data_IF_157595080550
#
_entry.id   IF_157595080550
#
_cell.length_a   1.000
_cell.length_b   1.000
_cell.length_c   1.000
_cell.angle_alpha   90.00
_cell.angle_beta   90.00
_cell.angle_gamma   90.00
#
_symmetry.space_group_name_H-M   'P 1'
#
loop_
_entity.id
_entity.type
_entity.pdbx_description
1 polymer ?
#
# COMPACT_ATOMS: atom_id res chain seq x y z
N UNK A 1 55.61 1.49 25.72
CA UNK A 1 55.55 1.65 24.19
C UNK A 1 53.03 1.42 24.18
N UNK A 2 52.74 2.52 24.54
CA UNK A 2 51.48 2.79 24.44
C UNK A 2 50.93 3.12 22.63
N UNK A 3 49.82 1.62 22.38
CA UNK A 3 49.19 1.76 21.26
C UNK A 3 48.36 2.66 20.99
N UNK A 4 48.24 4.00 20.26
CA UNK A 4 46.72 4.53 20.07
C UNK A 4 45.58 4.05 19.76
N UNK A 5 44.70 3.83 20.85
CA UNK A 5 43.36 3.05 20.37
C UNK A 5 42.90 3.82 19.70
N UNK A 6 42.60 3.22 18.09
CA UNK A 6 41.96 3.67 16.76
C UNK A 6 40.69 3.66 16.75
N UNK A 7 40.07 5.27 17.18
CA UNK A 7 38.78 5.17 17.39
C UNK A 7 37.49 4.66 16.23
N UNK A 8 37.39 4.11 15.98
CA UNK A 8 36.14 3.15 15.09
C UNK A 8 35.03 4.57 15.30
N UNK A 9 35.12 5.84 14.48
CA UNK A 9 33.72 5.76 14.40
C UNK A 9 32.79 5.45 13.43
N UNK A 10 32.10 4.99 14.28
CA UNK A 10 30.46 4.39 13.55
C UNK A 10 29.53 5.61 12.54
N UNK A 11 30.34 5.92 11.52
CA UNK A 11 29.46 6.63 10.96
C UNK A 11 28.00 6.24 10.85
N UNK A 12 27.08 6.45 11.27
CA UNK A 12 25.54 6.59 11.48
C UNK A 12 25.14 6.87 9.95
N UNK A 13 24.56 6.14 8.85
CA UNK A 13 24.29 6.36 7.34
C UNK A 13 23.50 8.01 7.75
N UNK A 14 23.71 8.83 7.22
CA UNK A 14 22.96 10.28 6.94
C UNK A 14 21.76 9.49 5.83
N UNK A 15 20.54 9.36 6.34
CA UNK A 15 19.62 9.18 5.82
C UNK A 15 19.12 10.67 5.05
N UNK A 16 19.08 10.24 3.46
CA UNK A 16 18.07 11.75 2.87
C UNK A 16 17.12 11.70 3.41
N UNK A 17 16.51 11.92 4.18
CA UNK A 17 15.19 12.15 4.63
C UNK A 17 14.50 13.45 3.57
N UNK A 18 14.85 13.76 2.64
CA UNK A 18 14.17 14.73 1.67
C UNK A 18 14.07 14.00 0.66
N UNK A 19 14.78 12.83 -0.15
CA UNK A 19 14.67 11.86 -1.21
C UNK A 19 13.70 10.71 -0.42
N UNK A 20 14.18 10.52 0.68
CA UNK A 20 12.69 9.72 1.60
C UNK A 20 11.22 10.74 1.01
N UNK A 21 11.05 11.53 1.76
CA UNK A 21 9.50 12.02 1.27
C UNK A 21 9.32 12.38 0.21
N UNK A 22 10.61 12.50 -0.71
CA UNK A 22 10.02 13.02 -1.92
C UNK A 22 9.44 11.41 -2.92
N UNK A 23 9.84 10.26 -2.31
CA UNK A 23 9.31 9.10 -3.07
C UNK A 23 8.79 8.00 -2.36
N UNK A 24 8.28 8.66 -0.84
CA UNK A 24 6.74 8.35 -0.22
C UNK A 24 5.32 8.07 -1.05
N UNK A 25 4.77 7.56 -0.34
CA UNK A 25 3.50 7.57 -1.12
C UNK A 25 2.48 8.45 -1.24
N UNK A 26 1.57 9.47 -1.39
CA UNK A 26 1.13 10.06 -1.02
C UNK A 26 -0.49 9.47 -0.44
N UNK A 27 -0.55 9.25 0.80
CA UNK A 27 -1.57 8.42 1.19
C UNK A 27 -2.83 9.46 1.41
N UNK A 28 -2.72 10.86 1.01
CA UNK A 28 -4.09 11.27 1.16
C UNK A 28 -5.17 10.50 -0.25
N UNK A 29 -4.21 9.52 -1.51
CA UNK A 29 -5.07 9.35 -1.98
C UNK A 29 -5.77 7.86 -1.47
N UNK A 30 -5.30 7.41 -0.31
CA UNK A 30 -5.64 5.99 -0.08
C UNK A 30 -7.55 6.55 0.48
N UNK A 31 -8.46 5.74 -0.16
CA UNK A 31 -9.82 6.10 0.99
C UNK A 31 -10.51 4.88 0.88
N UNK A 32 -11.32 5.10 1.36
CA UNK A 32 -11.80 3.62 2.01
C UNK A 32 -12.47 3.06 0.73
N UNK A 33 -12.98 1.72 0.17
CA UNK A 33 -13.87 1.03 -0.69
C UNK A 33 -15.20 1.17 -0.14
N UNK A 34 -16.38 1.67 -0.77
CA UNK A 34 -17.36 1.23 -0.53
C UNK A 34 -18.58 0.19 -1.41
N UNK A 35 -19.98 -0.28 -1.90
CA UNK A 35 -20.11 -0.97 -2.37
C UNK A 35 -20.39 -0.04 -3.74
N UNK A 36 -20.55 1.04 -3.73
CA UNK A 36 -20.25 1.71 -5.01
C UNK A 36 -19.19 1.17 -6.10
N UNK A 37 -17.98 1.42 -5.49
CA UNK A 37 -17.37 0.86 -6.19
C UNK A 37 -16.80 -0.53 -6.70
N UNK A 38 -17.68 -1.46 -6.39
CA UNK A 38 -17.51 -3.43 -6.68
C UNK A 38 -17.27 -3.32 -7.92
N UNK A 39 -17.56 -2.45 -8.72
CA UNK A 39 -17.46 -3.13 -10.11
C UNK A 39 -16.18 -2.54 -10.79
N UNK A 40 -15.89 -1.06 -10.17
CA UNK A 40 -14.68 -0.91 -10.57
C UNK A 40 -13.24 -1.41 -9.96
N UNK A 41 -13.80 -2.01 -8.60
CA UNK A 41 -12.47 -2.69 -8.07
C UNK A 41 -12.51 -4.49 -8.73
N UNK A 42 -13.83 -4.96 -8.95
CA UNK A 42 -13.24 -6.24 -9.24
C UNK A 42 -12.55 -6.13 -11.22
N UNK A 43 -13.17 -5.33 -12.00
CA UNK A 43 -12.73 -4.89 -13.07
C UNK A 43 -10.51 -5.04 -13.18
N UNK A 44 -10.39 -4.12 -11.97
CA UNK A 44 -9.31 -3.96 -11.58
C UNK A 44 -8.53 -5.24 -11.22
N UNK A 45 -9.30 -6.03 -10.15
CA UNK A 45 -8.48 -6.91 -9.61
C UNK A 45 -8.54 -8.14 -10.66
N UNK A 46 -9.41 -8.44 -12.14
CA UNK A 46 -9.59 -9.37 -12.96
C UNK A 46 -8.58 -9.17 -13.77
N UNK A 47 -7.46 -7.86 -13.82
CA UNK A 47 -6.15 -7.60 -14.84
C UNK A 47 -5.05 -8.57 -14.18
N UNK A 48 -5.71 -8.80 -13.13
CA UNK A 48 -3.99 -10.29 -12.67
C UNK A 48 -4.69 -11.45 -11.59
N UNK A 49 -5.93 -12.22 -12.43
CA UNK A 49 -6.39 -12.68 -11.38
C UNK A 49 -5.99 -13.72 -10.84
N UNK A 50 -4.95 -14.45 -11.02
CA UNK A 50 -4.36 -15.37 -10.26
C UNK A 50 -3.49 -14.76 -8.91
N UNK A 51 -3.93 -13.66 -9.51
CA UNK A 51 -2.58 -12.17 -8.01
C UNK A 51 -3.67 -12.51 -7.20
N UNK A 52 -4.77 -11.93 -7.45
CA UNK A 52 -5.68 -11.30 -6.46
C UNK A 52 -6.37 -11.87 -6.31
N UNK A 53 -6.63 -13.42 -6.60
CA UNK A 53 -8.06 -14.59 -6.48
C UNK A 53 -8.39 -14.40 -4.78
N UNK A 54 -7.61 -14.39 -4.07
CA UNK A 54 -8.17 -14.18 -2.94
C UNK A 54 -8.91 -13.04 -2.05
N UNK A 55 -8.51 -12.07 -2.52
CA UNK A 55 -9.40 -10.73 -2.76
C UNK A 55 -10.68 -10.29 -3.36
N UNK A 56 -10.23 -11.04 -4.60
CA UNK A 56 -11.61 -10.63 -5.63
C UNK A 56 -12.64 -12.19 -4.59
N UNK A 57 -12.47 -13.25 -4.27
CA UNK A 57 -13.27 -14.39 -3.69
C UNK A 57 -13.88 -13.82 -2.93
N UNK A 58 -13.01 -12.98 -1.78
CA UNK A 58 -14.24 -12.33 -0.61
C UNK A 58 -14.80 -11.49 -0.82
N UNK A 59 -14.54 -10.12 -1.94
CA UNK A 59 -15.09 -9.72 -2.24
C UNK A 59 -16.59 -10.04 -2.87
N UNK A 60 -16.41 -11.16 -3.79
CA UNK A 60 -17.92 -11.86 -4.34
C UNK A 60 -18.48 -12.52 -3.16
N UNK A 61 -18.00 -13.34 -2.21
CA UNK A 61 -18.94 -14.01 -1.46
C UNK A 61 -19.35 -13.07 -0.32
N UNK A 62 -18.38 -11.76 -0.03
CA UNK A 62 -19.27 -11.30 0.95
C UNK A 62 -19.61 -9.72 0.78
N UNK A 63 -19.25 -9.90 -0.09
CA UNK A 63 -19.37 -7.83 -0.75
C UNK A 63 -18.03 -7.05 -0.26
N UNK A 64 -18.09 -5.85 -0.64
CA UNK A 64 -17.10 -4.61 0.01
C UNK A 64 -17.36 -4.56 1.40
N UNK A 65 -18.57 -4.15 1.20
CA UNK A 65 -19.09 -3.65 2.93
C UNK A 65 -19.83 -4.63 3.87
N UNK A 66 -19.29 -5.34 4.72
CA UNK A 66 -19.67 -6.43 5.64
C UNK A 66 -18.91 -6.40 6.73
N UNK A 67 -19.71 -6.98 8.33
CA UNK A 67 -19.19 -7.17 9.13
C UNK A 67 -18.56 -8.64 9.20
N UNK A 68 -18.90 -9.41 8.15
CA UNK A 68 -17.80 -10.58 7.94
C UNK A 68 -16.50 -10.11 7.24
N UNK A 69 -16.06 -9.23 6.83
CA UNK A 69 -14.92 -8.85 6.52
C UNK A 69 -13.73 -8.68 7.80
N UNK A 70 -12.54 -9.10 7.83
CA UNK A 70 -11.48 -9.28 8.51
C UNK A 70 -10.85 -7.51 8.32
N UNK A 71 -11.67 -6.34 8.79
CA UNK A 71 -11.76 -4.96 8.38
C UNK A 71 -12.16 -4.26 7.55
N UNK A 72 -11.87 -3.68 6.80
CA UNK A 72 -12.60 -2.36 5.94
C UNK A 72 -11.42 -2.48 4.35
N UNK A 73 -12.02 -2.07 3.61
CA UNK A 73 -11.00 -2.57 2.29
C UNK A 73 -10.90 -1.00 1.59
N UNK A 74 -9.67 -0.76 1.24
CA UNK A 74 -9.11 0.85 0.86
C UNK A 74 -8.65 0.36 -0.60
N UNK A 75 -8.91 1.55 -1.12
CA UNK A 75 -8.09 1.75 -2.65
C UNK A 75 -6.96 3.12 -2.86
N UNK A 76 -5.89 2.73 -3.65
CA UNK A 76 -5.23 3.79 -4.14
C UNK A 76 -5.52 4.06 -5.25
N UNK A 77 -5.79 5.59 -5.24
CA UNK A 77 -5.66 6.37 -7.23
C UNK A 77 -4.47 7.09 -6.88
N UNK A 78 -4.52 6.83 -8.57
CA UNK A 78 -3.01 7.66 -9.24
C UNK A 78 -3.27 9.40 -9.28
N UNK A 79 -2.52 9.81 -9.98
CA UNK A 79 -2.38 11.22 -9.94
C UNK A 79 -3.81 11.92 -11.07
N UNK A 80 -4.20 11.05 -11.94
CA UNK A 80 -5.75 11.14 -12.62
C UNK A 80 -6.74 10.32 -12.44
N UNK A 81 -6.74 9.83 -10.66
CA UNK A 81 -7.84 9.51 -10.36
C UNK A 81 -8.63 8.24 -10.61
N UNK A 82 -7.51 7.30 -11.15
CA UNK A 82 -7.50 5.91 -11.55
C UNK A 82 -7.19 5.23 -10.31
N UNK A 83 -7.86 3.92 -10.00
CA UNK A 83 -7.74 2.98 -9.13
C UNK A 83 -6.31 2.13 -9.62
N UNK A 84 -4.99 2.46 -8.39
CA UNK A 84 -4.14 1.74 -9.43
C UNK A 84 -3.43 0.92 -7.74
N UNK A 85 -4.25 0.27 -6.71
CA UNK A 85 -4.11 -0.79 -5.77
C UNK A 85 -5.09 -0.94 -4.89
N UNK A 86 -5.45 -1.74 -4.33
CA UNK A 86 -6.55 -2.50 -3.27
C UNK A 86 -6.20 -2.99 -2.10
N UNK A 87 -6.46 -2.88 -1.13
CA UNK A 87 -6.13 -3.61 0.26
C UNK A 87 -7.16 -4.44 1.14
#
# INVERSE_FOLDING_TARGET
MLHPATANIHETPRYDIAAYIMGSPDLSKVHELTTDNTAEVQAFLSIRPVHTVVMSSFIVDNGIESELNRGRFYGYRNEVGTLEGVA
#
